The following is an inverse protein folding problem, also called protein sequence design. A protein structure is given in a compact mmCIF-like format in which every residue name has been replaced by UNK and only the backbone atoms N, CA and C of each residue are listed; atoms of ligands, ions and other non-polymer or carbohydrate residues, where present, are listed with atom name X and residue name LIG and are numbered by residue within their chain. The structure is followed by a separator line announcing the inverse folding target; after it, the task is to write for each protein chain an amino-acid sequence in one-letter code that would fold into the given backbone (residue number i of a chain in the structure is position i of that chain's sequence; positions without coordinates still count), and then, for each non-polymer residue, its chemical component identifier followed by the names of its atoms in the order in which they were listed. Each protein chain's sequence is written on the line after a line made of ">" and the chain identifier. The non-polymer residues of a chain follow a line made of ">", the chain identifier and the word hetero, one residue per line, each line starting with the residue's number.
data_IF_158197678852
#
_entry.id   IF_158197678852
#
_cell.length_a   1.000
_cell.length_b   1.000
_cell.length_c   1.000
_cell.angle_alpha   90.00
_cell.angle_beta   90.00
_cell.angle_gamma   90.00
#
_symmetry.space_group_name_H-M   'P 1'
#
loop_
_entity.id
_entity.type
_entity.pdbx_description
1 polymer ?
#
# COMPACT_ATOMS: atom_id res chain seq x y z
N UNK A 1 -57.63 17.85 73.52
CA UNK A 1 -56.92 18.16 72.18
C UNK A 1 -56.89 16.89 71.77
N UNK A 2 -58.32 17.19 69.91
CA UNK A 2 -58.20 16.14 69.32
C UNK A 2 -57.32 16.43 67.74
N UNK A 3 -56.57 15.80 67.81
CA UNK A 3 -55.76 15.78 66.34
C UNK A 3 -56.75 15.17 64.98
N UNK A 4 -56.96 16.13 64.12
CA UNK A 4 -57.38 15.82 63.22
C UNK A 4 -56.19 14.83 61.79
N UNK A 5 -55.94 14.01 61.65
CA UNK A 5 -55.02 13.39 60.79
C UNK A 5 -55.78 13.53 59.33
N UNK A 6 -54.91 14.65 58.59
CA UNK A 6 -55.51 14.57 56.95
C UNK A 6 -54.23 13.82 56.37
N UNK A 7 -55.20 13.30 55.61
CA UNK A 7 -54.77 11.98 55.01
C UNK A 7 -54.23 13.02 53.29
N UNK A 8 -53.31 12.31 53.03
CA UNK A 8 -52.46 13.30 51.13
C UNK A 8 -53.44 12.73 50.56
N UNK A 9 -54.19 13.86 49.40
CA UNK A 9 -54.75 13.31 48.17
C UNK A 9 -53.69 13.02 47.34
N UNK A 10 -54.33 11.76 46.52
CA UNK A 10 -53.24 11.16 45.55
C UNK A 10 -53.97 11.75 44.25
N UNK A 11 -52.65 12.68 43.68
CA UNK A 11 -53.11 13.30 42.71
C UNK A 11 -52.73 12.42 41.29
N UNK A 12 -53.94 11.81 40.80
CA UNK A 12 -54.00 11.11 39.99
C UNK A 12 -53.43 11.46 38.12
N UNK A 13 -52.35 11.60 37.76
CA UNK A 13 -51.93 11.95 36.62
C UNK A 13 -52.60 10.83 36.02
N UNK A 14 -53.71 11.90 35.17
CA UNK A 14 -54.03 11.04 33.86
C UNK A 14 -53.21 10.36 32.72
N UNK A 15 -53.00 9.39 32.45
CA UNK A 15 -52.01 9.05 31.08
C UNK A 15 -52.98 9.61 30.09
N UNK A 16 -52.61 10.56 28.99
CA UNK A 16 -52.96 10.87 27.95
C UNK A 16 -52.71 9.34 26.91
N UNK A 17 -53.64 9.11 26.30
CA UNK A 17 -53.89 7.73 25.52
C UNK A 17 -53.10 8.81 24.15
N UNK A 18 -52.16 7.71 23.56
CA UNK A 18 -51.87 7.75 22.32
C UNK A 18 -52.27 7.30 21.68
N UNK A 19 -52.74 7.85 20.11
CA UNK A 19 -53.62 7.83 18.97
C UNK A 19 -52.90 6.77 18.20
N UNK A 20 -53.08 5.24 17.30
CA UNK A 20 -52.21 4.53 16.68
C UNK A 20 -52.31 5.56 15.80
N UNK A 21 -53.09 6.66 15.34
CA UNK A 21 -52.48 7.74 14.12
C UNK A 21 -51.11 8.96 14.33
N UNK A 22 -51.21 9.14 15.64
CA UNK A 22 -50.14 10.01 16.27
C UNK A 22 -48.72 8.78 16.34
N UNK A 23 -48.34 7.95 16.49
CA UNK A 23 -47.74 6.81 16.64
C UNK A 23 -47.24 6.57 14.99
N UNK A 24 -48.35 6.29 13.79
CA UNK A 24 -47.86 6.24 12.54
C UNK A 24 -47.32 7.62 12.46
N UNK A 25 -47.64 8.18 12.30
CA UNK A 25 -47.03 9.60 11.44
C UNK A 25 -45.81 10.28 12.57
N UNK A 26 -45.68 9.70 13.49
CA UNK A 26 -44.32 10.08 14.11
C UNK A 26 -43.03 9.05 13.95
N UNK A 27 -43.52 7.45 13.80
CA UNK A 27 -42.76 6.75 12.91
C UNK A 27 -42.22 6.90 11.18
N UNK A 28 -43.14 7.41 10.83
CA UNK A 28 -43.18 7.82 9.77
C UNK A 28 -42.23 9.19 8.96
N UNK A 29 -42.65 10.57 9.96
CA UNK A 29 -40.93 10.94 9.99
C UNK A 29 -40.17 11.01 10.48
N UNK A 30 -39.88 9.91 11.35
CA UNK A 30 -38.23 9.35 12.16
C UNK A 30 -37.65 8.76 10.56
N UNK A 31 -38.93 7.61 10.09
CA UNK A 31 -38.48 6.62 8.81
C UNK A 31 -37.55 7.80 7.71
N UNK A 32 -38.27 8.79 7.56
CA UNK A 32 -37.99 9.84 6.40
C UNK A 32 -36.47 10.13 6.64
N UNK A 33 -36.62 10.88 7.85
CA UNK A 33 -35.15 10.90 8.42
C UNK A 33 -34.15 10.98 8.67
N UNK A 34 -34.00 9.02 9.20
CA UNK A 34 -33.43 8.27 9.02
C UNK A 34 -33.08 8.09 7.58
N UNK A 35 -33.54 7.52 6.79
CA UNK A 35 -33.86 7.09 5.10
C UNK A 35 -32.80 8.15 4.42
N UNK A 36 -33.04 9.95 4.51
CA UNK A 36 -32.53 10.66 4.11
C UNK A 36 -31.09 11.04 4.91
N UNK A 37 -30.68 10.41 6.02
CA UNK A 37 -29.41 10.55 6.67
C UNK A 37 -28.78 9.94 6.72
N UNK A 38 -28.97 8.26 6.32
CA UNK A 38 -28.04 7.30 6.30
C UNK A 38 -26.90 7.11 5.45
N UNK A 39 -27.39 7.17 3.92
CA UNK A 39 -26.57 7.30 2.78
C UNK A 39 -25.45 8.76 3.37
N UNK A 40 -26.03 9.69 3.73
CA UNK A 40 -25.41 11.11 3.65
C UNK A 40 -23.93 10.53 4.89
N UNK A 41 -24.19 9.91 5.55
CA UNK A 41 -23.38 9.87 6.94
C UNK A 41 -22.21 8.95 6.87
N UNK A 42 -23.06 7.87 5.50
CA UNK A 42 -21.73 7.50 5.03
C UNK A 42 -20.79 7.69 4.02
N UNK A 43 -21.51 8.21 3.00
CA UNK A 43 -20.67 9.29 1.92
C UNK A 43 -19.36 10.27 2.94
N UNK A 44 -19.92 10.83 4.14
CA UNK A 44 -19.49 12.19 5.22
C UNK A 44 -18.20 10.95 5.44
N UNK A 45 -18.42 9.47 6.20
CA UNK A 45 -17.48 8.81 6.77
C UNK A 45 -16.31 8.53 5.62
N UNK A 46 -16.73 7.89 4.64
CA UNK A 46 -15.83 7.72 3.63
C UNK A 46 -15.02 9.07 3.07
N UNK A 47 -15.49 9.88 3.03
CA UNK A 47 -14.71 11.02 2.53
C UNK A 47 -13.57 11.50 4.03
N UNK A 48 -14.29 11.53 4.81
CA UNK A 48 -13.27 11.55 6.32
C UNK A 48 -11.91 10.60 5.97
N UNK A 49 -11.96 9.24 5.38
CA UNK A 49 -11.23 8.19 5.73
C UNK A 49 -10.51 8.27 4.39
N UNK A 50 -10.77 9.13 3.22
CA UNK A 50 -10.09 9.28 2.18
C UNK A 50 -8.76 10.80 2.38
N UNK A 51 -9.50 11.65 3.35
CA UNK A 51 -8.82 12.52 3.65
C UNK A 51 -7.81 12.03 4.48
N UNK A 52 -7.75 10.58 5.67
CA UNK A 52 -7.30 10.62 6.47
C UNK A 52 -5.84 9.84 5.77
N UNK A 53 -6.19 9.09 4.43
CA UNK A 53 -5.44 8.13 3.63
C UNK A 53 -4.75 9.22 3.15
N UNK A 54 -4.86 10.71 2.30
CA UNK A 54 -4.22 11.42 1.84
C UNK A 54 -3.34 12.28 2.79
N UNK A 55 -3.46 12.23 3.54
CA UNK A 55 -2.94 12.84 4.83
C UNK A 55 -1.74 12.23 5.36
N UNK A 56 -1.94 10.69 5.28
CA UNK A 56 -0.95 9.81 5.73
C UNK A 56 0.43 9.57 5.03
N UNK A 57 -0.31 9.63 3.17
CA UNK A 57 0.84 9.90 2.66
C UNK A 57 2.11 11.07 2.50
N UNK A 58 0.70 11.97 2.83
CA UNK A 58 1.78 13.42 3.30
C UNK A 58 2.40 13.71 3.68
N UNK A 59 2.14 12.79 5.06
CA UNK A 59 3.47 12.32 6.16
C UNK A 59 4.54 12.15 5.93
N UNK A 60 4.38 10.51 4.86
CA UNK A 60 5.28 10.04 4.60
C UNK A 60 6.22 10.54 3.44
N UNK A 61 6.01 11.56 2.39
CA UNK A 61 6.11 11.79 1.60
C UNK A 61 7.35 13.29 2.34
N UNK A 62 6.76 14.14 3.27
CA UNK A 62 7.46 14.69 4.25
C UNK A 62 8.66 14.21 4.84
N UNK A 63 8.79 12.59 5.02
CA UNK A 63 9.58 12.21 5.61
C UNK A 63 10.55 11.66 4.99
N UNK A 64 9.72 11.45 3.67
CA UNK A 64 11.10 11.34 2.32
C UNK A 64 11.97 12.61 2.10
N UNK A 65 11.05 13.83 1.93
CA UNK A 65 12.03 15.25 1.94
C UNK A 65 13.07 15.28 2.80
N UNK A 66 12.18 14.80 4.07
CA UNK A 66 13.13 14.72 5.53
C UNK A 66 14.75 14.48 5.29
N UNK A 67 14.23 13.21 4.66
CA UNK A 67 15.25 12.36 4.79
C UNK A 67 16.59 12.73 3.26
N UNK A 68 15.83 13.02 2.56
CA UNK A 68 16.14 13.64 1.13
C UNK A 68 17.14 14.44 1.85
N UNK A 69 16.51 15.87 2.70
CA UNK A 69 17.42 16.58 2.92
C UNK A 69 18.61 16.53 3.90
N UNK A 70 18.73 15.80 4.60
CA UNK A 70 19.64 15.17 5.32
C UNK A 70 20.83 14.41 4.76
N UNK A 71 20.08 13.41 3.27
CA UNK A 71 21.21 12.34 2.59
C UNK A 71 21.67 13.03 0.86
N UNK A 72 20.95 14.01 0.80
CA UNK A 72 20.85 14.71 -1.37
C UNK A 72 20.61 13.19 -1.84
N UNK A 73 19.86 12.04 -1.36
CA UNK A 73 19.00 11.39 -2.11
C UNK A 73 18.21 10.94 -1.29
N UNK A 74 17.22 10.29 -2.45
CA UNK A 74 16.17 9.35 -1.56
C UNK A 74 16.23 8.08 -1.25
N UNK A 75 15.85 7.28 0.05
CA UNK A 75 16.14 6.11 0.33
C UNK A 75 16.03 5.35 -0.70
N UNK A 76 16.45 4.16 -0.56
CA UNK A 76 16.53 2.62 -1.88
C UNK A 76 15.27 2.32 -0.80
N UNK A 77 14.45 1.53 -1.97
CA UNK A 77 13.27 0.47 -1.71
C UNK A 77 13.86 -0.63 -0.86
N UNK A 78 14.96 -1.19 -1.18
CA UNK A 78 15.13 -2.13 -0.47
C UNK A 78 16.90 -2.22 -0.06
N UNK A 79 17.14 -2.10 1.03
CA UNK A 79 18.40 -2.09 1.52
C UNK A 79 18.68 -3.12 2.89
N UNK A 80 20.27 -2.37 3.46
CA UNK A 80 20.12 -3.24 4.72
C UNK A 80 22.16 -3.68 4.96
N UNK A 81 22.60 -4.34 6.39
CA UNK A 81 24.19 -4.41 6.15
C UNK A 81 24.65 -5.75 6.05
N UNK A 82 23.64 -6.34 5.41
CA UNK A 82 23.38 -7.89 5.03
C UNK A 82 23.98 -9.09 5.00
N UNK A 83 24.14 -9.04 6.18
CA UNK A 83 25.04 -10.23 7.23
C UNK A 83 23.12 -10.95 7.56
N UNK A 84 23.33 -12.68 6.62
CA UNK A 84 22.98 -13.99 6.88
C UNK A 84 23.33 -14.53 8.36
N UNK A 85 23.54 -14.38 8.73
CA UNK A 85 23.86 -14.69 9.67
C UNK A 85 23.03 -14.66 11.25
N UNK A 86 22.14 -15.09 12.30
CA UNK A 86 21.15 -15.63 13.09
C UNK A 86 20.76 -14.16 13.06
N UNK A 87 21.43 -12.91 13.22
CA UNK A 87 20.49 -11.76 13.67
C UNK A 87 21.92 -10.47 12.93
N UNK A 88 22.14 -10.53 11.54
CA UNK A 88 22.13 -9.24 10.96
C UNK A 88 20.56 -8.38 10.53
N UNK A 89 20.92 -7.11 10.23
CA UNK A 89 19.97 -6.61 9.21
C UNK A 89 20.30 -7.34 8.11
N UNK A 90 19.57 -8.16 7.61
CA UNK A 90 19.39 -8.72 6.05
C UNK A 90 19.18 -7.50 5.11
N UNK A 91 19.96 -7.61 3.79
CA UNK A 91 20.25 -6.75 2.64
C UNK A 91 18.52 -6.91 1.86
N UNK A 92 17.33 -6.66 2.50
CA UNK A 92 16.11 -7.23 2.38
C UNK A 92 14.99 -5.95 3.20
N UNK A 93 15.83 -5.20 3.41
CA UNK A 93 14.94 -3.91 4.63
C UNK A 93 14.48 -2.86 3.66
N UNK A 94 12.92 -2.48 3.97
CA UNK A 94 11.81 -1.69 2.84
C UNK A 94 12.84 -0.04 3.55
N UNK A 95 11.95 0.76 2.31
CA UNK A 95 12.52 1.90 2.39
C UNK A 95 11.73 2.81 4.08
N UNK A 96 10.72 1.92 4.30
CA UNK A 96 10.05 2.61 5.18
C UNK A 96 10.80 2.26 6.79
N UNK A 97 11.70 1.13 6.77
CA UNK A 97 12.55 1.10 7.24
C UNK A 97 13.71 2.16 7.49
N UNK A 98 13.98 2.83 6.77
CA UNK A 98 15.01 3.92 6.31
C UNK A 98 14.28 5.19 6.85
N UNK A 99 13.30 5.13 6.78
CA UNK A 99 11.79 6.55 6.96
C UNK A 99 11.66 6.73 8.19
N UNK A 100 11.88 5.64 9.49
CA UNK A 100 11.79 5.49 10.74
C UNK A 100 12.00 6.95 11.48
N UNK A 101 13.02 7.25 11.30
CA UNK A 101 13.79 8.71 12.34
C UNK A 101 12.78 9.65 11.51
N UNK A 102 12.79 9.92 10.35
CA UNK A 102 11.87 11.01 9.98
C UNK A 102 10.72 11.13 9.94
N UNK A 103 9.99 9.81 11.07
CA UNK A 103 8.59 10.04 11.26
C UNK A 103 8.35 10.09 12.57
N UNK A 104 9.37 10.68 13.46
CA UNK A 104 9.34 10.87 14.99
C UNK A 104 9.36 9.36 15.68
N UNK A 105 9.78 8.20 14.51
CA UNK A 105 10.17 6.89 14.81
C UNK A 105 11.24 6.25 15.52
N UNK A 106 12.19 7.20 15.82
CA UNK A 106 13.78 7.22 16.41
C UNK A 106 13.86 6.37 17.58
N UNK A 107 12.88 6.10 18.36
CA UNK A 107 12.51 5.47 19.36
C UNK A 107 12.99 3.36 19.26
N UNK A 108 12.03 3.73 18.20
CA UNK A 108 11.83 2.56 17.48
C UNK A 108 12.90 2.28 16.57
N UNK A 109 13.21 3.11 15.82
CA UNK A 109 14.77 2.48 14.52
C UNK A 109 15.83 2.17 15.70
N UNK A 110 16.13 2.93 16.92
CA UNK A 110 17.29 2.56 17.69
C UNK A 110 16.93 1.05 18.28
N UNK A 111 16.03 1.02 18.60
CA UNK A 111 15.71 -0.72 18.70
C UNK A 111 16.00 -1.68 18.63
N UNK A 112 14.68 -1.52 16.43
CA UNK A 112 15.44 -2.53 15.64
C UNK A 112 16.61 -2.49 15.05
N UNK A 113 17.72 -1.59 14.99
CA UNK A 113 19.06 -1.55 14.93
C UNK A 113 19.59 -2.17 15.85
N UNK A 114 19.74 -2.07 17.04
CA UNK A 114 20.45 -2.68 18.21
C UNK A 114 19.71 -4.45 18.26
N UNK A 115 18.76 -4.50 17.76
CA UNK A 115 17.86 -5.74 17.82
C UNK A 115 18.59 -6.79 16.79
N UNK A 116 19.35 -5.95 15.66
CA UNK A 116 19.72 -6.68 14.39
C UNK A 116 18.65 -7.50 13.60
N UNK A 117 17.25 -7.37 13.48
CA UNK A 117 16.11 -7.33 13.63
C UNK A 117 16.07 -8.01 11.97
N UNK A 118 15.16 -9.33 11.41
CA UNK A 118 15.71 -10.24 10.34
C UNK A 118 13.47 -10.01 10.14
N UNK A 119 13.66 -9.02 8.93
CA UNK A 119 12.38 -9.06 8.68
C UNK A 119 11.35 -9.94 8.41
N UNK A 120 12.04 -11.44 7.77
CA UNK A 120 11.52 -12.73 7.60
C UNK A 120 11.18 -13.51 8.62
N UNK A 121 11.78 -13.02 9.83
CA UNK A 121 11.68 -14.14 11.19
C UNK A 121 10.99 -13.91 11.91
N UNK A 122 9.71 -13.97 12.37
CA UNK A 122 9.10 -13.29 13.54
C UNK A 122 9.40 -13.68 14.93
N UNK A 123 9.95 -15.46 14.59
CA UNK A 123 9.81 -15.92 15.61
C UNK A 123 11.42 -15.57 16.24
N UNK A 124 12.28 -14.87 15.75
CA UNK A 124 13.85 -14.45 16.48
C UNK A 124 13.28 -12.83 16.77
N UNK A 125 12.51 -12.16 16.54
CA UNK A 125 12.17 -10.66 16.88
C UNK A 125 11.86 -10.48 17.72
N UNK A 126 11.18 -11.47 18.42
CA UNK A 126 9.42 -11.33 19.44
C UNK A 126 8.78 -11.01 19.16
N UNK A 127 7.62 -9.92 20.01
CA UNK A 127 6.43 -9.58 19.63
C UNK A 127 6.73 -8.18 19.07
N UNK A 128 7.81 -7.57 18.94
CA UNK A 128 7.79 -5.95 18.30
C UNK A 128 7.35 -5.71 16.85
N UNK A 129 7.64 -6.81 16.22
CA UNK A 129 7.67 -6.43 14.79
C UNK A 129 5.83 -7.11 14.18
N UNK A 130 5.96 -8.46 15.28
CA UNK A 130 4.50 -8.72 15.35
C UNK A 130 3.06 -7.96 14.95
N UNK A 131 3.41 -6.78 16.25
CA UNK A 131 2.34 -5.86 16.24
C UNK A 131 2.78 -4.43 15.60
N UNK A 132 3.55 -4.52 14.54
CA UNK A 132 4.35 -2.92 14.49
C UNK A 132 3.23 -2.12 13.58
N UNK A 133 2.09 -1.54 14.39
CA UNK A 133 1.27 -0.76 13.77
C UNK A 133 1.44 0.90 13.40
N UNK A 134 1.68 1.66 12.53
CA UNK A 134 2.23 2.97 12.43
C UNK A 134 1.18 3.55 11.83
N UNK A 135 0.30 4.26 12.80
CA UNK A 135 -0.77 4.96 11.86
C UNK A 135 -0.55 5.83 10.55
N UNK A 136 0.26 6.22 9.79
CA UNK A 136 0.74 6.83 8.95
C UNK A 136 1.44 5.74 8.08
N UNK A 137 1.24 4.78 8.36
CA UNK A 137 1.70 3.51 7.11
C UNK A 137 0.15 2.88 6.56
N UNK A 138 -0.96 2.99 7.16
CA UNK A 138 -1.95 2.04 7.12
C UNK A 138 -3.20 3.27 6.86
N UNK A 139 -4.06 2.98 5.78
CA UNK A 139 -5.09 3.77 5.37
C UNK A 139 -6.59 2.92 6.34
N UNK A 140 -7.27 4.14 6.67
CA UNK A 140 -8.44 3.42 7.45
C UNK A 140 -9.70 2.98 6.69
N UNK A 141 -9.43 3.14 5.28
CA UNK A 141 -10.38 2.70 4.60
C UNK A 141 -9.68 1.17 4.13
N UNK A 142 -8.54 0.77 4.18
CA UNK A 142 -8.25 -0.36 3.71
C UNK A 142 -8.64 -1.71 4.60
N UNK A 143 -8.97 -2.73 3.90
CA UNK A 143 -10.10 -3.37 4.49
C UNK A 143 -9.26 -4.74 5.19
N UNK A 144 -7.35 -5.11 4.66
CA UNK A 144 -6.75 -6.18 5.28
C UNK A 144 -6.44 -5.64 7.03
N UNK A 145 -7.17 -5.98 7.67
CA UNK A 145 -7.16 -5.84 9.41
C UNK A 145 -6.11 -6.96 9.44
N UNK A 146 -6.73 -8.40 9.08
CA UNK A 146 -6.40 -9.72 9.20
C UNK A 146 -5.53 -10.20 7.68
N UNK A 147 -4.48 -10.86 7.79
CA UNK A 147 -4.37 -12.06 6.76
C UNK A 147 -4.92 -12.56 6.48
N UNK A 148 -5.03 -13.32 5.03
CA UNK A 148 -6.44 -14.04 4.83
C UNK A 148 -5.88 -15.37 5.32
N UNK A 149 -4.77 -15.83 5.76
CA UNK A 149 -4.32 -17.12 5.84
C UNK A 149 -3.80 -17.14 7.09
N UNK A 150 -4.21 -16.41 8.51
CA UNK A 150 -3.68 -16.45 9.62
C UNK A 150 -2.61 -16.39 10.08
N UNK A 151 -1.50 -16.11 9.47
CA UNK A 151 -0.04 -15.81 9.27
C UNK A 151 0.17 -14.62 9.95
N UNK A 152 1.63 -14.83 10.89
CA UNK A 152 2.12 -14.22 11.54
C UNK A 152 2.53 -12.51 10.48
N UNK A 153 1.55 -11.60 11.47
CA UNK A 153 1.97 -9.96 10.45
C UNK A 153 3.62 -9.97 10.80
N UNK A 154 4.44 -9.01 10.60
CA UNK A 154 5.14 -8.22 10.54
C UNK A 154 5.47 -6.96 9.76
N UNK A 155 4.73 -6.01 10.93
CA UNK A 155 3.70 -4.94 10.77
C UNK A 155 3.44 -4.72 9.25
N UNK A 156 2.19 -3.55 9.29
CA UNK A 156 1.27 -3.18 7.98
C UNK A 156 1.83 -2.10 7.65
N UNK A 157 1.24 -2.07 6.06
CA UNK A 157 1.07 -1.10 5.34
C UNK A 157 0.22 -0.80 4.19
N UNK A 158 -0.31 0.18 3.98
CA UNK A 158 -1.50 0.39 3.01
C UNK A 158 -0.71 1.02 2.07
N UNK A 159 0.57 1.09 2.11
CA UNK A 159 1.31 2.08 0.73
C UNK A 159 2.38 1.35 0.14
N UNK A 160 2.70 1.56 -0.88
CA UNK A 160 4.02 1.33 -1.58
C UNK A 160 4.84 2.52 -2.15
N UNK A 161 5.94 2.07 -2.42
CA UNK A 161 6.92 2.76 -2.90
C UNK A 161 6.83 2.59 -4.73
N UNK A 162 7.21 4.07 -5.26
CA UNK A 162 6.85 3.82 -6.57
C UNK A 162 8.10 2.97 -7.35
N UNK A 163 8.03 2.12 -8.27
CA UNK A 163 9.26 0.98 -8.87
C UNK A 163 9.22 1.81 -10.47
N UNK A 164 8.30 2.24 -10.94
CA UNK A 164 7.80 2.79 -12.41
C UNK A 164 7.15 1.96 -13.12
N UNK A 165 7.15 1.96 -13.95
CA UNK A 165 6.81 1.12 -15.11
C UNK A 165 7.92 -0.20 -15.92
N UNK A 166 8.69 -0.81 -15.19
CA UNK A 166 9.27 -1.92 -15.50
C UNK A 166 8.51 -2.93 -15.00
N UNK A 167 8.38 -4.47 -14.93
CA UNK A 167 8.29 -5.30 -13.60
C UNK A 167 9.76 -5.37 -13.05
N UNK A 168 8.87 -4.86 -11.82
CA UNK A 168 10.27 -4.38 -10.60
C UNK A 168 9.91 -6.00 -9.96
N UNK A 169 11.13 -6.24 -9.97
CA UNK A 169 11.59 -7.88 -9.44
C UNK A 169 12.59 -7.62 -7.81
N UNK A 170 12.08 -7.99 -7.25
CA UNK A 170 13.61 -8.27 -6.02
C UNK A 170 14.64 -9.22 -6.14
N UNK A 171 14.94 -9.43 -7.35
CA UNK A 171 15.88 -10.61 -7.59
C UNK A 171 16.80 -10.55 -6.35
N UNK A 172 16.57 -11.51 -5.71
CA UNK A 172 18.46 -12.08 -5.06
C UNK A 172 19.00 -13.41 -5.66
N UNK A 173 19.88 -13.12 -6.67
CA UNK A 173 19.97 -14.00 -7.55
C UNK A 173 20.53 -15.68 -6.24
N UNK A 174 20.15 -16.62 -6.77
CA UNK A 174 20.58 -18.17 -5.68
C UNK A 174 21.83 -17.38 -4.91
N UNK A 175 23.13 -16.99 -5.79
CA UNK A 175 24.54 -16.82 -5.18
C UNK A 175 24.63 -15.76 -3.92
N UNK A 176 23.33 -14.65 -3.60
CA UNK A 176 23.32 -13.59 -3.38
C UNK A 176 22.97 -14.55 -1.68
N UNK A 177 22.56 -15.33 -1.90
CA UNK A 177 22.38 -15.75 -0.19
C UNK A 177 23.17 -16.40 0.53
N UNK A 178 24.31 -16.23 0.28
CA UNK A 178 25.72 -16.65 1.11
C UNK A 178 26.00 -15.23 1.76
N UNK A 179 26.77 -15.82 2.94
CA UNK A 179 28.03 -14.95 3.87
C UNK A 179 29.11 -14.46 2.94
N UNK A 180 29.51 -15.32 1.89
CA UNK A 180 30.35 -14.80 0.75
C UNK A 180 30.10 -14.12 -0.28
N UNK A 181 28.72 -13.92 -0.37
CA UNK A 181 28.62 -12.96 -1.71
C UNK A 181 27.73 -11.49 -1.08
N UNK A 182 28.15 -10.83 0.18
CA UNK A 182 27.19 -9.93 0.86
C UNK A 182 27.63 -8.99 0.10
N UNK A 183 28.71 -8.56 -0.84
CA UNK A 183 29.05 -7.53 -1.97
C UNK A 183 28.16 -7.65 -3.38
N UNK A 184 27.66 -9.14 -3.57
CA UNK A 184 26.70 -9.20 -4.79
C UNK A 184 25.16 -8.68 -3.99
N UNK A 185 24.99 -9.12 -3.22
CA UNK A 185 23.36 -8.68 -2.62
C UNK A 185 23.36 -6.95 -2.55
N UNK A 186 24.38 -6.21 -2.30
CA UNK A 186 24.92 -4.67 -2.15
C UNK A 186 24.71 -3.80 -3.69
N UNK A 187 24.52 -4.56 -4.66
CA UNK A 187 24.16 -4.51 -5.93
C UNK A 187 23.41 -3.01 -6.37
N UNK A 188 23.80 -2.11 -6.44
CA UNK A 188 22.28 -1.38 -6.63
C UNK A 188 21.24 -1.69 -8.28
N UNK A 189 20.32 -2.02 -8.07
CA UNK A 189 19.22 -2.34 -8.87
C UNK A 189 18.38 -1.42 -9.50
N UNK A 190 18.59 -0.22 -10.49
CA UNK A 190 17.50 0.52 -10.56
C UNK A 190 16.36 0.41 -11.04
N UNK A 191 15.35 1.14 -11.23
CA UNK A 191 14.35 0.90 -12.26
C UNK A 191 13.69 1.73 -13.21
N UNK A 192 12.64 1.80 -13.36
CA UNK A 192 12.33 3.34 -14.56
C UNK A 192 11.62 4.63 -13.61
N UNK A 193 11.25 3.53 -12.32
CA UNK A 193 10.79 5.05 -11.21
C UNK A 193 12.00 5.61 -10.34
N UNK A 194 11.25 6.24 -8.82
CA UNK A 194 12.19 6.34 -8.08
C UNK A 194 12.93 5.54 -7.49
N UNK A 195 12.35 4.15 -6.63
CA UNK A 195 12.69 3.42 -5.92
C UNK A 195 13.48 2.16 -6.46
N UNK A 196 14.64 1.65 -5.63
CA UNK A 196 14.83 0.64 -6.34
C UNK A 196 16.04 0.18 -5.04
N UNK A 197 16.62 -1.49 -5.46
CA UNK A 197 17.49 -2.18 -4.36
C UNK A 197 18.84 -1.05 -3.78
N UNK A 198 19.35 -1.03 -2.90
CA UNK A 198 20.61 -0.14 -3.19
C UNK A 198 20.55 0.62 -4.12
N UNK A 199 19.86 1.15 -4.35
CA UNK A 199 19.30 2.54 -5.83
C UNK A 199 19.25 3.80 -4.36
N UNK A 200 19.91 4.90 -4.58
CA UNK A 200 19.63 6.36 -3.54
C UNK A 200 19.44 7.15 -4.93
N UNK A 201 18.45 7.63 -5.55
CA UNK A 201 18.58 8.79 -6.41
C UNK A 201 18.59 10.15 -6.07
N UNK A 202 19.56 10.80 -6.67
CA UNK A 202 19.23 12.74 -6.15
C UNK A 202 18.03 13.02 -6.72
N UNK A 203 17.16 14.17 -5.85
CA UNK A 203 16.55 14.77 -6.75
C UNK A 203 16.88 15.59 -7.86
N UNK A 204 17.85 15.40 -8.54
CA UNK A 204 18.12 15.90 -9.85
C UNK A 204 17.93 14.60 -10.58
N UNK A 205 17.91 13.14 -10.33
CA UNK A 205 17.53 12.21 -11.20
C UNK A 205 16.25 12.28 -11.74
N UNK A 206 15.47 13.20 -11.49
CA UNK A 206 13.99 12.66 -11.95
C UNK A 206 14.19 14.07 -12.60
N UNK A 207 14.21 14.23 -13.82
CA UNK A 207 14.32 14.57 -15.07
C UNK A 207 12.80 14.81 -15.28
N UNK A 208 11.73 14.16 -15.39
CA UNK A 208 10.68 14.55 -15.66
C UNK A 208 9.71 15.67 -14.53
N UNK A 209 10.55 16.13 -13.73
CA UNK A 209 9.70 16.91 -12.81
C UNK A 209 9.01 16.06 -11.57
N UNK A 210 9.35 16.63 -10.18
CA UNK A 210 9.17 16.39 -9.26
C UNK A 210 7.74 16.30 -8.77
N UNK A 211 6.89 16.76 -9.50
CA UNK A 211 5.73 16.78 -9.28
C UNK A 211 4.67 16.40 -10.16
N UNK A 212 5.68 15.16 -11.36
CA UNK A 212 5.31 14.77 -12.53
C UNK A 212 5.73 13.25 -11.86
N UNK A 213 6.43 13.05 -11.16
CA UNK A 213 7.18 11.63 -10.64
C UNK A 213 6.38 11.40 -9.32
N UNK A 214 5.31 10.10 -9.74
CA UNK A 214 5.10 9.20 -8.02
C UNK A 214 5.93 8.85 -7.00
N UNK A 215 5.77 9.19 -6.13
CA UNK A 215 6.72 8.40 -4.89
C UNK A 215 6.36 7.39 -4.29
N UNK A 216 4.91 7.55 -3.72
CA UNK A 216 4.04 6.19 -3.06
C UNK A 216 2.75 6.58 -3.56
N UNK A 217 2.39 5.66 -3.49
CA UNK A 217 0.86 5.22 -3.53
C UNK A 217 -0.03 4.37 -2.85
N UNK A 218 -1.29 4.40 -3.14
CA UNK A 218 -2.10 3.60 -1.63
C UNK A 218 -2.11 2.09 -2.51
N UNK A 219 -1.89 0.88 -1.42
CA UNK A 219 -1.56 -0.35 -1.81
C UNK A 219 -2.32 -1.32 -0.86
N UNK A 220 -3.71 -1.69 -0.71
CA UNK A 220 -4.46 -2.65 -0.14
C UNK A 220 -4.24 -3.88 0.10
N UNK A 221 -3.95 -3.75 1.52
CA UNK A 221 -3.57 -5.47 2.12
C UNK A 221 -5.15 -6.21 2.07
N UNK A 222 -4.46 -7.29 1.42
CA UNK A 222 -5.79 -8.07 0.81
C UNK A 222 -6.90 -8.98 2.64
N UNK A 223 -8.00 -8.65 2.25
CA UNK A 223 -9.06 -9.40 3.69
C UNK A 223 -9.43 -10.50 2.89
N UNK A 224 -9.41 -10.69 1.68
CA UNK A 224 -9.92 -12.11 1.20
C UNK A 224 -8.77 -12.82 0.41
N UNK A 225 -8.98 -13.96 0.20
CA UNK A 225 -7.87 -14.84 -0.95
C UNK A 225 -7.86 -14.58 -2.36
N UNK A 226 -8.63 -13.51 -2.93
CA UNK A 226 -9.17 -13.83 -4.63
C UNK A 226 -9.91 -11.38 -4.73
N UNK A 227 -9.49 -11.08 -3.80
CA UNK A 227 -9.77 -9.31 -3.00
C UNK A 227 -8.53 -8.97 -3.77
N UNK A 228 -8.48 -7.49 -4.01
CA UNK A 228 -7.76 -6.50 -3.79
C UNK A 228 -6.44 -6.85 -2.87
N UNK A 229 -5.48 -6.16 -3.24
CA UNK A 229 -4.22 -6.80 -2.20
C UNK A 229 -3.88 -8.04 -2.52
N UNK A 230 -4.42 -9.22 -2.69
CA UNK A 230 -3.95 -10.21 -3.25
C UNK A 230 -2.78 -10.38 -4.54
N UNK A 231 -2.15 -11.24 -5.05
CA UNK A 231 -1.69 -11.56 -6.11
C UNK A 231 -1.96 -12.48 -6.94
N UNK A 232 -1.65 -12.71 -8.30
CA UNK A 232 -2.44 -13.53 -9.40
C UNK A 232 -0.59 -14.26 -9.54
N UNK A 233 -0.65 -15.38 -9.67
CA UNK A 233 0.49 -15.98 -10.02
C UNK A 233 1.13 -16.70 -11.54
N UNK A 234 1.89 -16.13 -12.30
CA UNK A 234 1.88 -16.51 -13.88
C UNK A 234 3.72 -16.88 -13.61
N UNK A 235 3.58 -18.22 -13.16
CA UNK A 235 5.11 -18.31 -12.47
C UNK A 235 6.04 -18.91 -13.89
N UNK A 236 5.33 -19.36 -15.05
CA UNK A 236 6.05 -19.83 -15.94
C UNK A 236 6.65 -18.89 -17.18
N UNK A 237 5.75 -17.16 -16.60
CA UNK A 237 5.71 -16.39 -17.94
C UNK A 237 7.58 -15.88 -17.84
N UNK A 238 8.15 -15.62 -19.36
CA UNK A 238 9.16 -14.53 -19.24
C UNK A 238 8.77 -12.83 -18.87
N UNK A 239 9.52 -12.22 -17.76
CA UNK A 239 9.56 -10.86 -17.16
C UNK A 239 9.94 -9.98 -18.60
N UNK A 240 10.83 -10.43 -19.34
CA UNK A 240 10.90 -9.68 -20.66
C UNK A 240 10.25 -9.79 -21.36
N UNK A 241 9.11 -10.86 -22.26
CA UNK A 241 8.15 -11.06 -23.11
C UNK A 241 6.63 -11.01 -22.32
N UNK A 242 6.53 -10.52 -20.98
CA UNK A 242 5.44 -10.47 -20.01
C UNK A 242 4.37 -9.01 -21.11
N UNK A 243 3.61 -9.36 -21.46
CA UNK A 243 2.41 -8.33 -22.07
C UNK A 243 1.57 -7.98 -20.40
N UNK A 244 1.02 -6.79 -19.92
CA UNK A 244 -0.07 -6.44 -19.02
C UNK A 244 -1.40 -6.77 -19.39
N UNK A 245 -1.59 -6.99 -20.48
CA UNK A 245 -2.64 -7.57 -20.55
C UNK A 245 -2.98 -8.74 -19.96
N UNK A 246 -1.73 -9.79 -20.32
CA UNK A 246 -2.38 -11.10 -19.63
C UNK A 246 -2.10 -11.23 -18.12
N UNK A 247 -1.99 -10.07 -17.55
CA UNK A 247 -2.51 -9.93 -16.02
C UNK A 247 -3.83 -9.17 -16.13
N UNK A 248 -4.01 -8.24 -16.62
CA UNK A 248 -5.37 -7.67 -16.04
C UNK A 248 -6.50 -8.65 -16.50
N UNK A 249 -6.50 -9.89 -17.61
CA UNK A 249 -7.58 -10.31 -17.72
C UNK A 249 -7.53 -11.39 -16.31
N UNK A 250 -6.74 -11.63 -15.32
CA UNK A 250 -6.97 -12.16 -14.07
C UNK A 250 -8.26 -11.45 -13.36
N UNK A 251 -8.38 -10.37 -13.43
CA UNK A 251 -9.20 -9.57 -12.58
C UNK A 251 -10.68 -9.19 -13.21
N UNK A 252 -11.52 -10.08 -12.32
CA UNK A 252 -12.44 -9.81 -12.48
C UNK A 252 -13.61 -8.30 -12.14
N UNK A 253 -12.95 -7.20 -11.94
CA UNK A 253 -13.27 -5.93 -11.56
C UNK A 253 -13.64 -6.04 -9.98
N UNK A 254 -13.75 -6.97 -9.45
CA UNK A 254 -13.67 -6.82 -7.72
C UNK A 254 -13.16 -7.80 -7.15
N UNK A 255 -12.83 -9.39 -7.88
CA UNK A 255 -11.73 -10.17 -6.96
C UNK A 255 -11.22 -10.86 -8.63
N UNK A 256 -10.23 -11.65 -8.71
CA UNK A 256 -9.64 -12.39 -9.50
C UNK A 256 -10.80 -13.39 -9.99
N UNK A 257 -10.18 -13.73 -11.39
CA UNK A 257 -11.56 -14.87 -11.87
C UNK A 257 -11.00 -16.00 -11.24
N UNK A 258 -11.89 -17.29 -10.70
CA UNK A 258 -12.01 -18.37 -10.51
C UNK A 258 -10.87 -19.28 -11.42
N UNK A 259 -10.12 -19.19 -11.92
CA UNK A 259 -9.26 -19.91 -12.57
C UNK A 259 -7.91 -19.16 -12.49
N UNK A 260 -7.85 -17.93 -11.87
CA UNK A 260 -6.46 -17.71 -11.63
C UNK A 260 -5.96 -18.08 -10.48
N UNK A 261 -4.27 -18.31 -10.18
CA UNK A 261 -3.80 -18.95 -9.45
C UNK A 261 -3.58 -17.81 -8.64
N UNK A 262 -3.75 -17.83 -7.13
CA UNK A 262 -3.28 -16.29 -6.47
C UNK A 262 -2.36 -16.88 -5.34
N UNK A 263 -1.32 -16.08 -5.50
CA UNK A 263 0.10 -16.17 -4.35
C UNK A 263 -0.66 -16.12 -3.06
N UNK A 264 -0.51 -17.05 -1.88
CA UNK A 264 -1.12 -17.18 -0.77
C UNK A 264 0.13 -17.93 0.19
N UNK A 265 1.73 -17.63 -0.22
CA UNK A 265 2.52 -18.56 0.84
C UNK A 265 3.47 -18.18 1.47
N UNK A 266 3.82 -17.03 1.96
CA UNK A 266 5.03 -16.59 2.56
C UNK A 266 4.81 -15.21 3.81
N UNK A 267 3.55 -14.76 3.34
CA UNK A 267 2.78 -13.53 3.90
C UNK A 267 2.07 -12.62 3.09
N UNK A 268 0.70 -12.16 2.94
CA UNK A 268 0.51 -11.74 2.30
C UNK A 268 0.93 -9.94 1.80
N UNK A 269 0.51 -9.38 0.43
CA UNK A 269 1.42 -8.08 0.65
C UNK A 269 0.83 -7.14 1.83
N UNK A 270 1.80 -5.88 1.96
CA UNK A 270 1.31 -5.20 2.94
C UNK A 270 1.32 -5.75 4.09
N UNK A 271 1.72 -7.22 4.81
CA UNK A 271 1.96 -7.48 6.06
C UNK A 271 3.57 -7.68 6.35
N UNK A 272 4.20 -7.01 5.61
CA UNK A 272 5.61 -7.03 5.82
C UNK A 272 6.04 -5.92 5.57
N UNK A 273 5.77 -4.65 6.79
CA UNK A 273 6.34 -3.11 6.10
C UNK A 273 7.78 -3.57 6.25
N UNK A 274 8.78 -4.31 7.13
CA UNK A 274 9.86 -4.04 7.04
C UNK A 274 10.32 -4.44 6.05
N UNK A 275 10.11 -5.30 4.99
CA UNK A 275 10.28 -6.15 3.95
C UNK A 275 10.54 -5.22 2.56
N UNK A 276 11.78 -5.06 2.40
CA UNK A 276 12.01 -4.39 1.15
C UNK A 276 11.75 -5.02 -0.13
N UNK A 277 11.30 -6.25 -0.24
CA UNK A 277 10.68 -6.66 -1.61
C UNK A 277 9.34 -6.17 -2.01
N UNK A 278 9.48 -5.88 -3.14
CA UNK A 278 8.22 -4.91 -4.06
C UNK A 278 7.26 -5.84 -4.13
N UNK A 279 7.06 -7.40 -4.15
CA UNK A 279 5.65 -7.92 -3.52
C UNK A 279 4.70 -7.40 -2.77
N UNK A 280 5.86 -7.00 -1.22
CA UNK A 280 5.53 -6.45 0.11
C UNK A 280 4.78 -4.91 -0.11
N UNK A 281 6.51 -4.14 -0.20
CA UNK A 281 5.78 -2.84 -0.35
C UNK A 281 6.12 -2.23 -1.45
N UNK A 282 6.06 -2.08 -2.95
CA UNK A 282 6.40 -1.89 -4.04
C UNK A 282 5.21 -1.54 -4.68
N UNK A 283 5.27 -0.39 -5.59
CA UNK A 283 3.87 -0.57 -6.62
C UNK A 283 4.69 -0.12 -7.66
N UNK A 284 3.99 -0.58 -9.31
CA UNK A 284 3.86 0.21 -10.21
C UNK A 284 3.34 0.48 -10.93
N UNK A 285 3.52 1.42 -12.11
CA UNK A 285 2.24 2.20 -12.88
C UNK A 285 2.20 1.41 -14.18
N UNK A 286 2.01 0.32 -14.51
CA UNK A 286 1.56 -0.67 -15.86
C UNK A 286 0.25 -0.55 -15.51
N UNK A 287 -0.06 -1.26 -15.21
CA UNK A 287 -1.79 -1.57 -14.68
C UNK A 287 -2.40 0.07 -14.29
N UNK A 288 -3.90 -0.35 -15.15
CA UNK A 288 -4.82 1.66 -14.06
C UNK A 288 -5.12 0.94 -12.86
N UNK A 289 -5.53 1.97 -11.95
CA UNK A 289 -5.43 2.05 -10.33
C UNK A 289 -6.54 1.03 -10.45
N UNK A 290 -6.87 0.13 -8.94
CA UNK A 290 -7.51 -0.95 -8.46
C UNK A 290 -7.74 -2.40 -9.92
N UNK A 291 -6.50 -2.46 -10.45
CA UNK A 291 -6.45 -4.14 -11.28
C UNK A 291 -6.15 -5.29 -10.82
N UNK A 292 -5.69 -6.02 -11.39
CA UNK A 292 -4.94 -6.62 -11.30
C UNK A 292 -3.61 -6.82 -10.78
N UNK A 293 -2.62 -7.54 -9.74
CA UNK A 293 -1.58 -7.29 -8.90
C UNK A 293 -0.25 -8.70 -9.72
N UNK A 294 0.27 -8.54 -10.06
CA UNK A 294 0.94 -10.50 -10.89
C UNK A 294 2.33 -10.72 -10.94
N UNK A 295 2.80 -11.82 -9.84
CA UNK A 295 3.88 -11.95 -10.33
C UNK A 295 3.88 -12.93 -11.09
N UNK A 296 5.13 -12.35 -11.88
CA UNK A 296 5.88 -12.68 -13.41
C UNK A 296 6.39 -13.31 -13.41
N UNK A 297 6.86 -14.60 -13.35
CA UNK A 297 8.01 -15.30 -13.62
C UNK A 297 8.63 -16.32 -12.33
N UNK A 298 9.39 -16.79 -12.32
CA UNK A 298 9.94 -17.57 -10.83
C UNK A 298 11.09 -17.30 -10.64
N UNK A 299 11.40 -17.60 -9.31
CA UNK A 299 13.24 -18.06 -9.18
C UNK A 299 13.66 -18.72 -8.16
N UNK A 300 14.52 -19.39 -8.03
CA UNK A 300 14.81 -20.33 -7.30
C UNK A 300 14.90 -20.54 -5.64
N UNK A 301 14.44 -18.90 -5.24
CA UNK A 301 14.26 -18.99 -3.73
C UNK A 301 12.78 -19.20 -3.62
N UNK A 302 11.86 -18.31 -4.01
CA UNK A 302 10.77 -17.96 -3.53
C UNK A 302 9.97 -16.91 -4.54
N UNK A 303 8.21 -17.06 -4.54
CA UNK A 303 8.18 -16.48 -5.61
C UNK A 303 8.01 -14.95 -4.94
N UNK A 304 7.75 -14.64 -4.24
CA UNK A 304 8.31 -13.32 -3.26
C UNK A 304 9.05 -12.20 -3.68
N UNK A 305 10.59 -12.92 -4.47
CA UNK A 305 11.35 -12.12 -5.12
C UNK A 305 11.05 -12.14 -6.99
N UNK A 306 10.40 -12.77 -7.10
CA UNK A 306 10.49 -12.72 -8.54
C UNK A 306 9.69 -11.11 -9.07
N UNK A 307 10.11 -11.21 -10.50
CA UNK A 307 8.86 -9.93 -10.97
C UNK A 307 7.85 -9.72 -10.95
N UNK A 308 7.11 -8.59 -11.05
CA UNK A 308 5.43 -7.92 -10.94
C UNK A 308 5.09 -7.04 -11.35
N UNK A 309 3.90 -7.46 -11.62
CA UNK A 309 3.03 -5.87 -11.74
C UNK A 309 2.63 -5.76 -10.30
N UNK A 310 2.93 -4.76 -9.88
CA UNK A 310 2.34 -4.25 -8.34
C UNK A 310 1.28 -2.87 -8.21
N UNK A 311 0.24 -2.89 -8.94
CA UNK A 311 -0.85 -2.18 -8.89
C UNK A 311 -1.62 -1.61 -7.86
N UNK A 312 -1.31 -0.04 -7.99
CA UNK A 312 -2.35 0.15 -7.12
C UNK A 312 -3.37 0.43 -6.62
N UNK A 313 -3.75 0.22 -5.30
CA UNK A 313 -4.83 -0.45 -4.77
C UNK A 313 -5.44 0.24 -3.96
N UNK A 314 -7.12 0.68 -3.46
CA UNK A 314 -7.67 1.35 -2.92
C UNK A 314 -8.95 1.07 -2.39
N UNK A 315 -9.22 1.12 -1.48
CA UNK A 315 -10.98 0.99 -1.13
C UNK A 315 -12.30 1.96 -1.56
N UNK A 316 -10.96 2.92 -1.78
CA UNK A 316 -11.32 4.41 -1.72
C UNK A 316 -12.57 4.43 -3.53
N UNK A 317 -13.22 4.90 -3.65
CA UNK A 317 -14.20 4.63 -5.29
C UNK A 317 -13.46 5.29 -6.01
N UNK A 318 -13.20 4.65 -7.41
CA UNK A 318 -13.32 5.35 -8.60
C UNK A 318 -11.71 5.69 -8.77
N UNK A 319 -10.77 5.35 -7.56
CA UNK A 319 -9.40 5.55 -7.57
C UNK A 319 -8.61 5.25 -6.62
N UNK A 320 -7.27 5.76 -6.27
CA UNK A 320 -6.30 5.48 -5.54
C UNK A 320 -5.71 7.02 -5.26
N UNK A 321 -5.26 7.44 -3.62
CA UNK A 321 -4.36 8.35 -3.76
C UNK A 321 -2.99 7.67 -4.03
N UNK A 322 -1.90 9.13 -4.35
CA UNK A 322 -0.55 8.78 -4.73
C UNK A 322 -0.18 9.81 -4.24
N UNK A 323 0.91 9.86 -3.75
CA UNK A 323 2.12 10.90 -3.19
C UNK A 323 3.45 11.29 -4.19
N UNK A 324 3.35 12.36 -5.10
CA UNK A 324 4.36 13.01 -5.93
C UNK A 324 5.62 12.75 -4.93
N UNK A 325 6.98 13.03 -6.14
CA UNK A 325 8.01 13.39 -5.29
C UNK A 325 8.61 14.63 -4.90
N UNK A 326 7.54 15.77 -5.32
CA UNK A 326 7.18 17.06 -4.66
C UNK A 326 6.60 17.15 -3.45
N UNK A 327 6.06 15.66 -2.81
CA UNK A 327 5.19 15.53 -2.04
C UNK A 327 3.61 16.13 -1.93
N UNK A 328 3.37 16.54 -3.31
CA UNK A 328 2.09 17.07 -3.06
C UNK A 328 1.16 15.30 -3.39
N UNK A 329 -0.06 15.33 -3.21
CA UNK A 329 -0.80 14.16 -2.77
C UNK A 329 -1.68 14.79 -4.04
N UNK A 330 -2.20 13.66 -4.76
CA UNK A 330 -3.79 13.50 -6.04
C UNK A 330 -4.44 12.08 -5.69
N UNK A 331 -5.67 12.12 -6.05
CA UNK A 331 -6.53 11.21 -6.21
C UNK A 331 -6.57 10.99 -7.88
N UNK A 332 -5.81 9.78 -7.95
CA UNK A 332 -5.99 8.96 -9.54
C UNK A 332 -6.92 7.97 -9.70
N UNK A 333 -7.64 8.69 -10.85
CA UNK A 333 -8.88 7.78 -11.31
C UNK A 333 -8.40 6.34 -11.76
N UNK A 334 -9.49 5.32 -11.74
CA UNK A 334 -9.49 3.98 -12.64
C UNK A 334 -9.33 4.04 -13.58
N UNK A 335 -10.03 5.39 -14.45
CA UNK A 335 -9.85 5.25 -15.80
C UNK A 335 -8.48 6.11 -16.30
N UNK A 336 -8.25 6.82 -15.24
CA UNK A 336 -6.54 7.11 -15.95
C UNK A 336 -5.82 6.69 -17.15
N UNK A 337 -5.61 7.24 -18.51
CA UNK A 337 -4.63 6.75 -19.70
C UNK A 337 -3.47 5.54 -19.50
N UNK A 338 -3.89 4.39 -20.04
CA UNK A 338 -3.00 3.21 -19.80
C UNK A 338 -2.10 3.13 -21.05
N UNK A 339 -2.36 3.58 -21.91
CA UNK A 339 -1.65 3.85 -23.34
C UNK A 339 -1.82 2.28 -23.63
N UNK A 340 -0.69 1.55 -24.20
CA UNK A 340 -0.97 0.34 -24.98
C UNK A 340 -0.47 -1.10 -24.03
N UNK A 341 -1.84 -1.43 -23.44
CA UNK A 341 -1.39 -3.37 -22.30
C UNK A 341 -0.85 -4.16 -23.10
N UNK A 342 -0.95 -4.28 -24.73
CA UNK A 342 -0.34 -5.50 -25.20
C UNK A 342 0.85 -5.38 -25.51
N UNK A 343 1.68 -4.58 -25.25
CA UNK A 343 3.21 -3.64 -25.40
C UNK A 343 4.25 -4.53 -24.00
N UNK A 344 4.42 -5.12 -24.23
CA UNK A 344 5.38 -5.90 -23.21
C UNK A 344 6.42 -4.29 -22.50
N UNK A 345 6.79 -5.02 -20.98
CA UNK A 345 7.22 -4.04 -19.91
C UNK A 345 8.79 -3.52 -20.04
N UNK A 346 9.14 -1.91 -20.33
CA UNK A 346 9.96 -1.68 -20.90
C UNK A 346 11.29 -2.13 -20.15
N UNK A 347 12.57 -2.54 -20.03
CA UNK A 347 13.49 -2.92 -19.57
C UNK A 347 14.11 -1.68 -18.43
N UNK A 348 14.42 -2.49 -17.28
CA UNK A 348 14.51 -1.75 -15.96
C UNK A 348 15.64 -0.29 -16.76
N UNK A 349 16.49 -0.49 -17.48
CA UNK A 349 17.55 0.37 -17.56
C UNK A 349 17.42 0.84 -19.23
N UNK A 350 16.37 1.05 -19.47
CA UNK A 350 15.47 1.35 -20.62
C UNK A 350 14.99 2.85 -20.50
N UNK A 351 15.56 3.94 -21.74
CA UNK A 351 14.83 5.33 -21.36
C UNK A 351 14.31 5.63 -22.46
N UNK A 352 13.68 6.77 -21.78
CA UNK A 352 12.44 7.17 -23.24
C UNK A 352 11.18 6.80 -22.64
N UNK A 353 9.69 7.22 -23.55
CA UNK A 353 8.22 7.36 -23.17
C UNK A 353 7.83 6.13 -22.41
N UNK A 354 7.51 6.06 -21.91
CA UNK A 354 6.52 5.02 -21.17
C UNK A 354 5.15 4.44 -22.30
N UNK A 355 5.37 2.82 -22.61
CA UNK A 355 4.08 2.87 -23.29
C UNK A 355 2.83 2.52 -22.43
N UNK A 356 2.37 2.86 -21.50
CA UNK A 356 1.07 2.57 -20.31
C UNK A 356 0.84 4.24 -20.54
N UNK A 357 0.64 5.07 -21.12
CA UNK A 357 -0.14 6.60 -21.11
C UNK A 357 0.59 7.25 -19.95
N UNK A 358 -0.55 8.47 -19.66
CA UNK A 358 -0.14 9.26 -18.62
C UNK A 358 0.33 8.37 -17.24
N UNK A 359 -0.16 7.00 -16.69
CA UNK A 359 -0.09 6.43 -15.35
C UNK A 359 1.20 6.07 -15.83
N UNK A 360 1.92 5.44 -16.69
CA UNK A 360 2.74 5.40 -16.73
C UNK A 360 4.07 6.05 -16.71
N UNK A 361 3.62 7.47 -17.63
CA UNK A 361 4.65 8.54 -17.38
C UNK A 361 4.92 8.99 -16.39
N UNK A 362 3.93 9.02 -15.19
CA UNK A 362 3.95 9.67 -13.95
C UNK A 362 4.48 8.45 -13.24
N UNK A 363 4.99 7.27 -13.16
CA UNK A 363 5.79 6.52 -12.50
C UNK A 363 6.90 6.09 -13.29
N UNK A 364 7.08 7.26 -13.90
CA UNK A 364 8.95 7.28 -14.68
C UNK A 364 9.83 8.30 -13.81
N UNK A 365 11.22 8.23 -13.67
CA UNK A 365 11.38 9.29 -13.10
C UNK A 365 12.28 10.21 -14.35
N UNK A 366 12.46 9.80 -15.86
CA UNK A 366 13.13 9.94 -16.89
C UNK A 366 12.83 9.57 -18.28
N UNK A 367 11.37 9.13 -18.37
CA UNK A 367 11.11 8.82 -19.45
C UNK A 367 11.00 9.95 -20.65
N UNK A 368 11.03 11.46 -20.13
CA UNK A 368 11.60 12.57 -21.15
C UNK A 368 9.87 12.96 -22.08
N UNK A 369 8.88 12.36 -21.14
CA UNK A 369 7.32 12.71 -21.73
C UNK A 369 6.97 14.07 -20.72
N UNK A 370 6.23 14.79 -20.49
CA UNK A 370 5.14 15.69 -19.48
C UNK A 370 3.87 14.92 -19.17
N UNK A 371 4.06 14.73 -18.35
CA UNK A 371 2.97 13.95 -17.70
C UNK A 371 2.17 14.86 -17.10
N UNK A 372 0.75 15.49 -17.43
CA UNK A 372 0.06 16.18 -16.49
C UNK A 372 -1.15 15.44 -15.91
N UNK A 373 -1.34 15.50 -14.66
CA UNK A 373 -2.84 15.20 -14.53
C UNK A 373 -3.98 16.59 -14.73
N UNK A 374 -4.77 16.44 -15.73
CA UNK A 374 -5.86 17.06 -16.22
C UNK A 374 -6.91 16.94 -15.13
#
# INVERSE_FOLDING_TARGET
>A
MFVSSLRPRKVRIRPLGFTLVELLVVIAIIGILVGLLLPAVQAAREAARRMQCSNNLKQSALSLHNYESSFKRFPAHMTGTGSIAQYGQRGVYSGWYSLLPFCEQSALYNQLESMQVNPWSSATNGNLIGNLRLSYMECPSDAGEQDPYGRVRNGMSSYGFCTGDDIAASVIVPDERSNTALANQKQPVSHRGIFGRYYYPSMGALSDGTSNTIALGERSRPSSQRGKGMAALDLSADPNAYSPLSCKVLWGGNEYIASANTDIGDQSPGYRVLGGNTFFTGLSTILGPNSAVCVVGSTSLSNHYAGGIWTATSEHTGGVQVAMADGSVHFISDAIDTGNLATFAPSRLSSGPSPYGVWGALGTKSGGESAQLE
#
